data_IF_564232458171
#
_entry.id   IF_564232458171
#
_cell.length_a   1.000
_cell.length_b   1.000
_cell.length_c   1.000
_cell.angle_alpha   90.00
_cell.angle_beta   90.00
_cell.angle_gamma   90.00
#
_symmetry.space_group_name_H-M   'P 1'
#
loop_
_entity.id
_entity.type
_entity.pdbx_description
1 polymer ?
#
# COMPACT_ATOMS: atom_id res chain seq x y z
N UNK A 1 1.83 7.63 39.59
CA UNK A 1 1.65 7.68 37.90
C UNK A 1 2.67 8.13 37.42
N UNK A 2 3.38 6.67 36.62
CA UNK A 2 4.75 7.16 36.55
C UNK A 2 4.82 5.96 34.93
N UNK A 3 3.89 6.11 33.72
CA UNK A 3 4.00 5.07 32.90
C UNK A 3 4.06 5.98 31.06
N UNK A 4 3.27 7.35 31.17
CA UNK A 4 2.62 7.81 30.24
C UNK A 4 3.92 8.24 29.38
N UNK A 5 4.86 8.44 29.61
CA UNK A 5 6.32 9.23 28.70
C UNK A 5 7.07 8.33 28.09
N UNK A 6 7.23 6.71 28.08
CA UNK A 6 7.62 6.02 27.27
C UNK A 6 6.83 6.02 25.75
N UNK A 7 7.75 7.27 25.08
CA UNK A 7 7.49 7.09 23.42
C UNK A 7 7.58 5.72 23.28
N UNK A 8 6.54 5.12 22.07
CA UNK A 8 6.20 3.78 21.31
C UNK A 8 7.68 2.93 21.35
N UNK A 9 7.75 1.77 21.88
CA UNK A 9 8.79 1.35 21.79
C UNK A 9 9.75 0.66 20.20
N UNK A 10 11.05 0.89 19.67
CA UNK A 10 11.43 0.55 18.41
C UNK A 10 10.82 -0.55 17.76
N UNK A 11 10.29 -1.70 18.54
CA UNK A 11 9.93 -2.89 18.05
C UNK A 11 8.39 -2.60 17.19
N UNK A 12 7.60 -1.93 18.17
CA UNK A 12 6.23 -1.19 17.27
C UNK A 12 6.44 -0.60 16.06
N UNK A 13 7.42 0.00 16.02
CA UNK A 13 7.56 0.83 15.11
C UNK A 13 8.35 -0.11 13.65
N UNK A 14 8.97 -0.74 14.31
CA UNK A 14 9.02 -1.88 13.00
C UNK A 14 7.91 -2.94 12.64
N UNK A 15 7.67 -3.45 13.53
CA UNK A 15 5.95 -4.53 13.59
C UNK A 15 5.39 -3.22 12.48
N UNK A 16 4.93 -2.16 13.15
CA UNK A 16 3.95 -1.36 12.02
C UNK A 16 4.32 -1.01 10.80
N UNK A 17 6.00 -1.20 9.76
CA UNK A 17 6.61 -0.93 8.98
C UNK A 17 6.02 -2.28 8.32
N UNK A 18 6.39 -3.08 8.90
CA UNK A 18 6.10 -4.40 8.03
C UNK A 18 4.58 -4.84 7.92
N UNK A 19 4.00 -4.55 8.99
CA UNK A 19 2.14 -5.53 9.25
C UNK A 19 1.73 -4.89 8.34
N UNK A 20 1.58 -3.30 8.66
CA UNK A 20 0.59 -2.44 7.93
C UNK A 20 1.13 -2.65 5.96
N UNK A 21 2.60 -2.59 6.17
CA UNK A 21 2.86 -3.03 4.53
C UNK A 21 1.87 -4.35 3.69
N UNK A 22 2.39 -5.56 5.04
CA UNK A 22 1.85 -6.91 4.41
C UNK A 22 -0.19 -6.32 4.18
N UNK A 23 -0.40 -5.77 4.86
CA UNK A 23 -2.32 -5.16 4.62
C UNK A 23 -2.26 -4.53 3.60
N UNK A 24 -1.70 -3.73 3.00
CA UNK A 24 -1.80 -2.45 2.03
C UNK A 24 -1.92 -3.38 0.82
N UNK A 25 -1.02 -4.55 0.83
CA UNK A 25 -1.28 -5.61 -0.36
C UNK A 25 -2.14 -6.37 -0.30
N UNK A 26 -2.61 -6.81 1.29
CA UNK A 26 -3.61 -7.52 0.95
C UNK A 26 -5.03 -6.99 0.36
N UNK A 27 -5.06 -5.70 1.01
CA UNK A 27 -6.23 -4.74 0.63
C UNK A 27 -5.82 -4.44 -1.47
N UNK A 28 -4.61 -4.31 -1.42
CA UNK A 28 -4.60 -4.26 -3.02
C UNK A 28 -4.60 -5.42 -4.07
N UNK A 29 -4.48 -6.30 -3.24
CA UNK A 29 -5.42 -7.84 -4.11
C UNK A 29 -6.79 -7.88 -4.02
N UNK A 30 -7.13 -7.84 -2.99
CA UNK A 30 -8.76 -7.88 -2.99
C UNK A 30 -9.57 -6.68 -3.15
N UNK A 31 -8.64 -4.97 -3.72
CA UNK A 31 -9.35 -4.25 -4.89
C UNK A 31 -9.35 -4.42 -6.16
N UNK A 32 -8.46 -5.34 -6.65
CA UNK A 32 -8.18 -5.46 -7.62
C UNK A 32 -9.21 -6.84 -8.44
N UNK A 33 -9.11 -7.73 -7.12
CA UNK A 33 -10.21 -8.72 -7.33
C UNK A 33 -11.72 -8.09 -7.54
N UNK A 34 -12.07 -7.54 -6.73
CA UNK A 34 -13.65 -6.67 -6.53
C UNK A 34 -13.72 -5.93 -7.89
N UNK A 35 -12.79 -5.31 -7.83
CA UNK A 35 -12.90 -4.62 -9.60
C UNK A 35 -12.94 -4.76 -11.08
N UNK A 36 -12.91 -6.70 -11.00
CA UNK A 36 -12.63 -7.40 -12.27
C UNK A 36 -14.06 -7.24 -12.67
N UNK A 37 -14.74 -7.18 -14.34
CA UNK A 37 -15.62 -7.22 -14.73
C UNK A 37 -16.05 -8.86 -14.61
N UNK A 38 -17.31 -8.66 -14.73
CA UNK A 38 -18.24 -10.04 -14.61
C UNK A 38 -18.00 -10.86 -16.34
N UNK A 39 -17.80 -12.19 -16.83
CA UNK A 39 -18.21 -12.76 -18.14
C UNK A 39 -19.48 -11.83 -18.62
N UNK A 40 -20.11 -12.07 -17.53
CA UNK A 40 -21.60 -11.55 -18.72
C UNK A 40 -21.52 -9.75 -19.23
N UNK A 41 -20.86 -8.95 -18.16
CA UNK A 41 -21.06 -7.52 -18.25
C UNK A 41 -19.61 -7.47 -19.63
N UNK A 42 -18.34 -8.39 -19.39
CA UNK A 42 -17.37 -8.85 -20.72
C UNK A 42 -17.96 -8.80 -21.86
N UNK A 43 -19.39 -9.44 -22.01
CA UNK A 43 -19.96 -9.99 -23.63
C UNK A 43 -21.09 -8.83 -23.60
N UNK A 44 -21.64 -8.13 -22.78
CA UNK A 44 -22.66 -7.29 -23.21
C UNK A 44 -22.09 -5.47 -23.30
N UNK A 45 -20.90 -4.88 -23.11
CA UNK A 45 -20.03 -4.10 -23.11
C UNK A 45 -19.25 -4.38 -24.25
N UNK A 46 -18.79 -3.51 -25.31
CA UNK A 46 -17.88 -3.28 -26.59
C UNK A 46 -16.76 -2.67 -25.91
N UNK A 47 -16.97 -1.99 -24.98
CA UNK A 47 -16.07 -1.04 -24.27
C UNK A 47 -15.41 -1.76 -22.97
N UNK A 48 -15.94 -3.08 -22.35
CA UNK A 48 -15.56 -3.64 -21.07
C UNK A 48 -14.12 -3.92 -20.88
N UNK A 49 -13.11 -3.90 -22.10
CA UNK A 49 -11.85 -3.57 -21.56
C UNK A 49 -11.09 -1.91 -21.31
N UNK A 50 -11.96 -1.29 -21.80
CA UNK A 50 -11.37 0.10 -21.77
C UNK A 50 -12.11 0.44 -19.84
N UNK A 51 -13.07 0.00 -19.68
CA UNK A 51 -13.49 0.10 -18.59
C UNK A 51 -12.76 -0.60 -17.14
N UNK A 52 -11.89 -1.92 -17.71
CA UNK A 52 -11.39 -2.88 -16.77
C UNK A 52 -9.70 -2.00 -16.88
N UNK A 53 -9.60 -1.41 -17.65
CA UNK A 53 -8.47 -0.91 -17.68
C UNK A 53 -8.28 0.41 -17.18
N UNK A 54 -8.90 0.80 -17.39
CA UNK A 54 -9.29 2.44 -16.06
C UNK A 54 -9.68 2.01 -14.99
N UNK A 55 -10.36 1.41 -14.29
CA UNK A 55 -10.42 0.70 -13.09
C UNK A 55 -9.68 -0.15 -12.71
N UNK A 56 -8.61 -0.77 -12.84
CA UNK A 56 -7.15 -1.28 -12.60
C UNK A 56 -5.93 -0.15 -12.14
N UNK A 57 -6.17 0.82 -13.21
CA UNK A 57 -5.46 2.23 -13.16
C UNK A 57 -5.35 2.85 -12.38
N UNK A 58 -6.63 3.07 -11.93
CA UNK A 58 -7.33 3.79 -10.55
C UNK A 58 -6.90 3.25 -9.51
N UNK A 59 -7.03 1.90 -9.44
CA UNK A 59 -6.58 0.99 -8.34
C UNK A 59 -5.24 1.00 -7.53
N UNK A 60 -4.28 0.81 -9.11
CA UNK A 60 -3.10 1.26 -8.89
C UNK A 60 -2.27 2.51 -8.46
N UNK A 61 -3.20 4.04 -8.71
CA UNK A 61 -2.85 5.18 -8.74
C UNK A 61 -3.32 5.28 -7.09
N UNK A 62 -4.42 4.83 -6.51
CA UNK A 62 -4.76 4.53 -5.44
C UNK A 62 -3.69 3.60 -4.24
N UNK A 63 -3.26 2.81 -4.70
CA UNK A 63 -2.27 2.16 -4.34
C UNK A 63 -1.25 2.78 -4.35
N UNK A 64 -0.81 3.30 -5.07
CA UNK A 64 0.76 4.19 -5.12
C UNK A 64 0.84 5.61 -4.02
N UNK A 65 -0.57 6.24 -3.97
CA UNK A 65 -1.14 6.98 -3.75
C UNK A 65 -0.82 6.80 -2.05
N UNK A 66 -1.68 5.84 -1.51
CA UNK A 66 -1.67 5.45 -0.36
C UNK A 66 0.16 4.91 0.07
N UNK A 67 0.70 4.68 -0.64
CA UNK A 67 1.78 4.28 -0.10
C UNK A 67 2.88 5.48 0.96
N UNK A 68 2.67 6.79 -0.67
CA UNK A 68 3.08 7.52 -0.53
C UNK A 68 2.80 8.34 1.27
N UNK A 69 1.29 8.35 1.19
CA UNK A 69 1.15 8.66 1.98
C UNK A 69 1.34 7.99 3.36
N UNK A 70 1.74 6.53 3.33
CA UNK A 70 1.56 5.82 4.58
C UNK A 70 3.62 6.16 5.15
N UNK A 71 4.06 6.66 3.80
CA UNK A 71 5.62 6.94 3.88
C UNK A 71 6.19 8.43 4.78
N UNK A 72 4.96 9.67 4.31
CA UNK A 72 4.85 10.96 4.85
C UNK A 72 4.50 10.92 6.02
N UNK A 73 3.50 10.43 6.18
CA UNK A 73 2.31 10.58 7.29
C UNK A 73 2.90 10.00 8.76
N UNK A 74 2.36 8.44 8.32
CA UNK A 74 2.75 7.35 9.61
C UNK A 74 4.32 7.57 10.65
N UNK A 75 5.13 8.21 10.42
CA UNK A 75 6.27 8.25 11.18
C UNK A 75 6.11 9.52 11.71
N UNK A 76 5.85 10.17 11.59
CA UNK A 76 5.35 11.40 12.18
C UNK A 76 4.03 11.30 13.22
N UNK A 77 3.40 10.52 12.51
CA UNK A 77 1.90 10.33 13.32
C UNK A 77 2.42 9.77 14.60
N UNK A 78 3.62 8.33 14.24
CA UNK A 78 3.94 7.41 15.18
C UNK A 78 5.05 7.73 16.12
N UNK A 79 5.99 9.04 15.72
CA UNK A 79 7.10 9.25 16.78
C UNK A 79 7.40 10.35 16.36
N UNK A 80 7.98 11.17 17.19
CA UNK A 80 8.60 12.41 17.47
C UNK A 80 9.92 12.40 17.14
N UNK A 81 10.77 11.04 17.58
CA UNK A 81 12.43 10.94 17.74
C UNK A 81 12.64 10.67 16.25
N UNK A 82 14.01 11.18 16.04
CA UNK A 82 14.61 11.42 14.19
C UNK A 82 14.90 10.29 14.18
N UNK A 83 15.24 9.23 14.97
CA UNK A 83 16.37 8.39 14.20
C UNK A 83 15.25 7.03 14.18
N UNK A 84 13.60 6.92 14.75
CA UNK A 84 13.14 5.75 14.75
C UNK A 84 12.44 6.38 13.48
N UNK A 85 12.18 7.83 13.20
CA UNK A 85 12.15 8.08 11.73
C UNK A 85 12.82 7.50 10.44
N UNK A 86 13.76 7.47 11.24
CA UNK A 86 15.11 6.98 10.00
C UNK A 86 15.10 5.67 10.27
N UNK A 87 14.79 4.87 11.09
CA UNK A 87 14.62 3.36 10.93
C UNK A 87 13.19 3.16 10.19
N UNK A 88 12.04 3.09 10.28
CA UNK A 88 10.58 3.09 9.87
C UNK A 88 11.29 3.57 8.43
N UNK A 89 11.79 4.66 7.64
CA UNK A 89 11.63 4.78 6.36
C UNK A 89 12.61 3.73 5.91
N UNK A 90 14.07 3.71 6.53
CA UNK A 90 14.88 2.30 5.70
C UNK A 90 14.23 1.27 5.65
N UNK A 91 13.05 0.96 6.22
CA UNK A 91 12.53 -0.21 5.80
C UNK A 91 10.99 -0.29 5.47
N UNK A 92 10.19 0.92 5.45
CA UNK A 92 8.97 1.00 4.54
C UNK A 92 9.37 1.33 3.35
N UNK A 93 10.65 2.20 3.01
CA UNK A 93 10.69 2.75 1.80
C UNK A 93 11.17 1.51 0.37
N UNK A 94 12.50 0.77 0.78
CA UNK A 94 12.41 -0.74 0.03
C UNK A 94 11.30 -1.54 -0.36
N UNK A 95 10.49 -2.09 0.96
CA UNK A 95 9.16 -2.23 0.20
C UNK A 95 8.11 -2.07 0.14
N UNK A 96 7.86 -0.10 -0.32
CA UNK A 96 7.21 0.26 -1.09
C UNK A 96 7.55 -0.35 -2.11
N UNK A 97 9.01 0.37 -2.44
CA UNK A 97 9.68 0.52 -3.96
C UNK A 97 9.72 -1.34 -4.62
N UNK A 98 10.13 -1.81 -3.46
CA UNK A 98 9.78 -3.77 -4.13
C UNK A 98 8.30 -3.69 -4.78
N UNK A 99 7.40 -3.84 -4.04
CA UNK A 99 5.69 -4.02 -4.14
C UNK A 99 5.88 -2.86 -5.18
N UNK A 100 6.18 -1.64 -5.54
CA UNK A 100 5.43 -0.90 -6.71
C UNK A 100 6.02 -1.53 -7.95
N UNK A 101 7.16 -2.18 -7.66
CA UNK A 101 8.09 -3.11 -9.11
C UNK A 101 7.17 -4.09 -8.95
N UNK A 102 6.89 -4.63 -8.10
CA UNK A 102 5.89 -6.21 -8.26
C UNK A 102 4.74 -5.91 -8.42
N UNK A 103 3.88 -4.50 -8.71
CA UNK A 103 2.67 -4.29 -9.21
C UNK A 103 2.45 -3.68 -10.89
N UNK A 104 3.85 -2.86 -10.75
CA UNK A 104 3.74 -2.53 -12.64
C UNK A 104 4.36 -3.91 -13.29
N UNK A 105 5.21 -4.86 -13.16
CA UNK A 105 5.28 -5.91 -13.56
C UNK A 105 4.12 -6.68 -13.62
N UNK A 106 3.28 -7.19 -12.82
CA UNK A 106 1.87 -7.58 -12.92
C UNK A 106 1.30 -7.29 -13.87
N UNK A 107 1.18 -5.81 -14.09
CA UNK A 107 -0.14 -5.26 -15.09
C UNK A 107 0.86 -5.28 -16.42
N UNK A 108 2.08 -5.43 -16.41
CA UNK A 108 2.68 -5.87 -18.08
C UNK A 108 2.73 -7.39 -18.77
N UNK A 109 2.19 -8.48 -17.40
CA UNK A 109 2.01 -9.85 -17.77
C UNK A 109 0.63 -10.27 -17.92
N UNK A 110 -0.09 -9.59 -17.45
CA UNK A 110 -1.71 -9.94 -18.01
C UNK A 110 -2.11 -9.10 -19.35
#
# INVERSE_FOLDING_TARGET
>A
MAEFQRGLPTWVVIVTAVVARILFGVLFTVAIDAGRLSESEWRSDPNAGDTQAYTNEAIVFLYVAAQFVFLIVTPFAMTRRPRLRAAFWAIATPLCLLRSLIATFGQMAG
#
